data_IF_906343789364
#
_entry.id   IF_906343789364
#
_cell.length_a   1.000
_cell.length_b   1.000
_cell.length_c   1.000
_cell.angle_alpha   90.00
_cell.angle_beta   90.00
_cell.angle_gamma   90.00
#
_symmetry.space_group_name_H-M   'P 1'
#
loop_
_entity.id
_entity.type
_entity.pdbx_description
1 polymer ?
#
# COMPACT_ATOMS: atom_id res chain seq x y z
N UNK A 1 -5.32 12.75 10.78
CA UNK A 1 -5.06 11.85 12.26
C UNK A 1 -5.88 10.72 10.78
N UNK A 2 -6.08 11.23 9.46
CA UNK A 2 -6.37 9.88 8.67
C UNK A 2 -5.28 9.55 7.51
N UNK A 3 -4.22 10.95 7.17
CA UNK A 3 -3.11 10.90 6.52
C UNK A 3 -2.05 10.13 7.70
N UNK A 4 -1.97 9.96 8.41
CA UNK A 4 -1.00 8.86 9.14
C UNK A 4 -1.80 7.31 9.40
N UNK A 5 -3.28 7.21 9.58
CA UNK A 5 -3.68 5.68 9.46
C UNK A 5 -3.18 5.52 7.70
N UNK A 6 -3.55 6.03 6.75
CA UNK A 6 -3.12 5.61 5.72
C UNK A 6 -2.59 4.60 5.46
N UNK A 7 -0.85 5.81 5.40
CA UNK A 7 0.64 5.33 5.79
C UNK A 7 0.79 4.35 6.39
N UNK A 8 0.42 4.40 7.94
CA UNK A 8 0.32 2.94 8.62
C UNK A 8 0.11 1.63 8.08
N UNK A 9 -1.39 1.77 7.71
CA UNK A 9 -1.98 0.46 6.74
C UNK A 9 -1.33 0.27 5.69
N UNK A 10 -0.56 1.12 4.88
CA UNK A 10 -0.14 0.88 3.58
C UNK A 10 1.01 0.56 3.70
N UNK A 11 1.85 1.06 4.83
CA UNK A 11 3.00 0.18 5.22
C UNK A 11 2.90 -1.34 5.82
N UNK A 12 1.86 -1.74 6.37
CA UNK A 12 1.48 -2.76 7.35
C UNK A 12 1.27 -3.81 6.29
N UNK A 13 0.44 -3.39 5.17
CA UNK A 13 0.33 -4.18 4.19
C UNK A 13 1.39 -4.45 3.14
N UNK A 14 1.65 -3.71 3.06
CA UNK A 14 2.91 -3.68 1.90
C UNK A 14 4.33 -4.54 2.79
N UNK A 15 4.44 -4.18 3.88
CA UNK A 15 5.67 -5.12 4.79
C UNK A 15 4.80 -6.93 5.17
N UNK A 16 3.48 -7.10 5.18
CA UNK A 16 2.71 -8.49 5.27
C UNK A 16 2.59 -8.77 3.66
N UNK A 17 2.40 -8.20 2.89
CA UNK A 17 3.14 -8.34 1.35
C UNK A 17 4.31 -9.10 1.32
N UNK A 18 5.48 -8.35 1.61
CA UNK A 18 6.69 -8.94 1.87
C UNK A 18 6.94 -10.44 2.38
N UNK A 19 6.45 -10.91 3.41
CA UNK A 19 6.05 -11.98 4.25
C UNK A 19 5.63 -12.63 3.54
N UNK A 20 4.21 -12.86 2.43
CA UNK A 20 3.86 -13.58 2.13
C UNK A 20 4.00 -13.93 1.40
N UNK A 21 4.88 -12.89 -0.34
CA UNK A 21 5.73 -13.19 -1.19
C UNK A 21 7.16 -13.80 -0.73
N UNK A 22 7.26 -14.14 0.66
CA UNK A 22 8.98 -14.66 1.49
C UNK A 22 10.04 -13.72 0.53
N UNK A 23 9.34 -12.26 0.65
CA UNK A 23 10.43 -11.85 -0.44
C UNK A 23 11.37 -10.76 1.17
N UNK A 24 12.27 -11.62 1.73
CA UNK A 24 13.62 -11.51 3.08
C UNK A 24 14.51 -10.20 2.69
N UNK A 25 14.56 -10.15 1.09
CA UNK A 25 15.75 -8.82 1.45
C UNK A 25 14.96 -7.68 1.55
N UNK A 26 15.98 -6.54 2.32
CA UNK A 26 15.88 -4.94 2.87
C UNK A 26 15.63 -4.36 1.79
N UNK A 27 15.93 -4.83 0.86
CA UNK A 27 15.53 -3.97 -0.83
C UNK A 27 14.13 -4.38 -1.00
N UNK A 28 13.35 -5.21 -1.28
CA UNK A 28 12.53 -6.08 -1.43
C UNK A 28 11.09 -5.37 -0.69
N UNK A 29 11.17 -5.83 1.09
CA UNK A 29 10.62 -5.27 2.25
C UNK A 29 9.95 -4.00 1.65
N UNK A 30 11.18 -2.97 1.68
CA UNK A 30 11.10 -1.76 1.45
C UNK A 30 10.22 -0.84 0.42
N UNK A 31 10.46 -1.97 -1.18
CA UNK A 31 9.72 -1.49 -2.39
C UNK A 31 8.28 -1.58 -1.87
N UNK A 32 8.04 -3.35 -1.23
CA UNK A 32 6.80 -3.86 -0.89
C UNK A 32 6.00 -2.46 0.22
N UNK A 33 6.19 -2.16 1.28
CA UNK A 33 6.22 -1.34 2.27
C UNK A 33 5.66 -0.20 1.54
N UNK A 34 6.94 0.85 0.75
CA UNK A 34 6.67 1.42 -0.28
C UNK A 34 5.26 1.84 -1.08
N UNK A 35 5.41 0.66 -1.77
CA UNK A 35 4.26 0.45 -2.81
C UNK A 35 2.72 -0.13 -1.92
N UNK A 36 2.46 -0.27 -0.73
CA UNK A 36 1.51 -0.41 -0.02
C UNK A 36 0.84 1.09 0.36
N UNK A 37 1.89 2.10 0.71
CA UNK A 37 1.46 3.02 1.21
C UNK A 37 1.17 3.98 -0.17
N UNK A 38 1.92 4.14 -1.01
CA UNK A 38 1.48 4.49 -2.41
C UNK A 38 0.08 4.05 -2.49
N UNK A 39 0.28 3.08 -2.99
CA UNK A 39 -0.95 2.23 -2.90
C UNK A 39 -2.49 2.24 -2.34
N UNK A 40 -2.36 2.98 -1.13
CA UNK A 40 -3.25 2.78 0.00
C UNK A 40 -3.67 4.51 -0.11
N UNK A 41 -2.88 5.54 -0.47
CA UNK A 41 -2.64 7.17 -0.72
C UNK A 41 -3.79 7.39 -1.87
N UNK A 42 -2.99 6.76 -3.08
CA UNK A 42 -3.57 7.40 -3.95
C UNK A 42 -4.95 6.73 -4.51
N UNK A 43 -5.76 5.61 -3.91
CA UNK A 43 -6.36 4.70 -4.20
C UNK A 43 -7.86 5.68 -3.26
N UNK A 44 -7.05 5.58 -1.92
CA UNK A 44 -8.19 6.58 -0.93
C UNK A 44 -8.38 8.12 -1.39
N UNK A 45 -7.21 8.52 -2.10
CA UNK A 45 -7.18 9.94 -2.75
C UNK A 45 -7.98 9.99 -3.82
N UNK A 46 -8.05 8.98 -4.46
CA UNK A 46 -9.07 9.49 -5.98
C UNK A 46 -10.63 8.30 -5.95
N UNK A 47 -10.56 7.40 -4.89
CA UNK A 47 -11.82 6.77 -5.02
C UNK A 47 -12.48 6.92 -3.63
N UNK A 48 -11.56 7.49 -2.63
CA UNK A 48 -12.48 7.63 -1.39
C UNK A 48 -13.16 9.46 -1.64
N UNK A 49 -14.03 9.26 -0.56
CA UNK A 49 -14.99 10.16 -0.26
C UNK A 49 -14.35 11.04 0.80
N UNK A 50 -13.22 11.22 1.34
CA UNK A 50 -12.96 11.97 2.60
C UNK A 50 -11.95 12.62 2.53
N UNK A 51 -11.99 13.97 3.37
CA UNK A 51 -10.89 14.89 3.57
C UNK A 51 -9.82 14.10 4.62
N UNK A 52 -8.94 13.55 3.49
CA UNK A 52 -7.50 12.79 4.28
C UNK A 52 -6.94 13.54 5.64
N UNK A 53 -7.31 15.03 4.99
CA UNK A 53 -6.24 15.78 6.36
C UNK A 53 -7.92 15.79 8.07
N UNK A 54 -8.80 15.66 7.73
CA UNK A 54 -9.49 16.17 8.97
C UNK A 54 -10.22 14.86 9.28
N UNK A 55 -10.29 13.32 8.86
CA UNK A 55 -10.68 12.36 9.27
C UNK A 55 -11.13 10.94 8.06
N UNK A 56 -10.96 9.50 8.37
CA UNK A 56 -11.05 8.27 7.43
C UNK A 56 -12.00 7.68 7.36
N UNK A 57 -12.76 7.58 7.07
CA UNK A 57 -14.28 6.24 6.99
C UNK A 57 -14.26 5.47 7.00
N UNK A 58 -14.52 4.30 7.14
CA UNK A 58 -14.88 3.04 6.68
C UNK A 58 -14.49 2.61 5.08
N UNK A 59 -15.20 3.69 4.52
CA UNK A 59 -15.11 3.51 3.04
C UNK A 59 -14.06 4.09 2.58
N UNK A 60 -12.84 4.71 2.52
CA UNK A 60 -12.04 5.56 2.87
C UNK A 60 -10.81 4.40 2.95
N UNK A 61 -11.13 3.68 3.96
CA UNK A 61 -10.21 2.92 4.47
C UNK A 61 -10.32 1.72 3.72
N UNK A 62 -11.44 0.97 3.13
CA UNK A 62 -11.59 0.13 1.96
C UNK A 62 -10.86 0.15 0.94
N UNK A 63 -10.68 1.54 0.29
CA UNK A 63 -10.23 1.51 -1.11
C UNK A 63 -8.36 2.20 -0.70
N UNK A 64 -8.12 2.09 -0.05
CA UNK A 64 -6.77 2.17 0.60
C UNK A 64 -6.36 0.91 0.81
N UNK A 65 -6.83 -0.45 1.56
CA UNK A 65 -6.50 -1.51 1.03
C UNK A 65 -6.93 -2.13 0.36
N UNK A 66 -7.67 -1.75 -0.73
CA UNK A 66 -7.37 -2.70 -2.19
C UNK A 66 -6.29 -1.50 -2.77
N UNK A 67 -6.01 -0.44 -3.15
CA UNK A 67 -5.23 0.15 -3.59
C UNK A 67 -3.62 -0.39 -3.05
N UNK A 68 -3.71 -0.40 -1.98
CA UNK A 68 -2.46 -0.74 -1.18
C UNK A 68 -1.81 -2.09 -1.89
N UNK A 69 -3.11 -3.28 -1.65
CA UNK A 69 -3.13 -4.57 -2.46
C UNK A 69 -2.64 -4.51 -3.84
N UNK A 70 -3.12 -4.16 -4.36
CA UNK A 70 -3.33 -3.73 -6.43
C UNK A 70 -1.77 -3.09 -6.34
N UNK A 71 -1.07 -2.19 -5.65
CA UNK A 71 -0.18 -1.51 -5.67
C UNK A 71 1.44 -2.90 -5.66
N UNK A 72 1.14 -2.89 -4.12
CA UNK A 72 1.89 -4.26 -4.15
C UNK A 72 2.04 -5.46 -5.08
N UNK A 73 1.08 -6.08 -5.78
CA UNK A 73 0.87 -6.82 -7.10
C UNK A 73 2.05 -6.30 -8.24
N UNK A 74 1.44 -5.03 -8.13
CA UNK A 74 2.17 -4.40 -9.60
C UNK A 74 3.66 -4.40 -9.31
N UNK A 75 4.26 -3.91 -7.79
CA UNK A 75 5.57 -3.78 -7.25
C UNK A 75 6.20 -5.31 -7.60
N UNK A 76 5.36 -6.00 -7.50
CA UNK A 76 6.26 -7.61 -7.20
C UNK A 76 5.99 -8.24 -8.76
N UNK A 77 5.23 -8.04 -9.69
CA UNK A 77 5.37 -8.21 -11.28
C UNK A 77 6.40 -7.33 -11.71
N UNK A 78 6.57 -6.34 -11.74
CA UNK A 78 7.66 -5.06 -12.03
C UNK A 78 8.76 -5.88 -11.35
N UNK A 79 9.24 -5.72 -10.73
CA UNK A 79 10.26 -6.60 -9.88
C UNK A 79 10.63 -7.96 -10.68
N UNK A 80 9.65 -8.42 -10.84
CA UNK A 80 10.36 -9.98 -11.79
C UNK A 80 10.67 -10.00 -13.02
N UNK A 81 9.86 -9.29 -13.37
CA UNK A 81 9.99 -8.61 -14.93
C UNK A 81 11.91 -7.85 -15.51
N UNK A 82 12.10 -7.24 -13.87
CA UNK A 82 13.60 -7.16 -14.51
C UNK A 82 14.59 -7.76 -13.86
N UNK A 83 14.39 -8.78 -13.32
CA UNK A 83 14.99 -9.87 -12.70
C UNK A 83 15.05 -10.91 -13.82
N UNK A 84 14.47 -11.50 -15.01
CA UNK A 84 14.62 -12.33 -15.72
C UNK A 84 15.00 -11.61 -17.14
#
# INVERSE_FOLDING_TARGET
MGLIILVVVGAVLGWLGSILLRREDRGAILTMAGAGIVGALVASAVLGNANLLAGIGAYDLLWAVIGAVVAIGIADVARQRVAG
#
